data_IF_562731062278
#
_entry.id   IF_562731062278
#
_cell.length_a   1.000
_cell.length_b   1.000
_cell.length_c   1.000
_cell.angle_alpha   90.00
_cell.angle_beta   90.00
_cell.angle_gamma   90.00
#
_symmetry.space_group_name_H-M   'P 1'
#
loop_
_entity.id
_entity.type
_entity.pdbx_description
1 polymer ?
#
# COMPACT_ATOMS: atom_id res chain seq x y z
N UNK A 1 16.12 -12.70 -14.82
CA UNK A 1 15.34 -11.59 -14.21
C UNK A 1 16.31 -11.89 -13.21
N UNK A 2 16.37 -10.26 -12.81
CA UNK A 2 17.06 -9.85 -11.68
C UNK A 2 16.46 -10.37 -10.24
N UNK A 3 17.34 -10.83 -9.18
CA UNK A 3 16.19 -11.09 -8.16
C UNK A 3 16.02 -10.34 -7.18
N UNK A 4 16.67 -8.73 -7.69
CA UNK A 4 15.94 -8.14 -6.71
C UNK A 4 14.34 -7.35 -7.21
N UNK A 5 14.57 -7.59 -8.67
CA UNK A 5 13.03 -7.37 -9.60
C UNK A 5 12.15 -8.72 -8.87
N UNK A 6 12.26 -9.80 -8.60
CA UNK A 6 11.19 -10.83 -8.76
C UNK A 6 11.03 -10.19 -7.01
N UNK A 7 12.11 -10.06 -6.54
CA UNK A 7 11.96 -9.89 -4.59
C UNK A 7 11.07 -8.21 -4.56
N UNK A 8 11.54 -7.60 -5.32
CA UNK A 8 10.37 -6.44 -5.47
C UNK A 8 9.05 -6.71 -5.78
N UNK A 9 8.93 -6.99 -7.00
CA UNK A 9 7.21 -7.53 -7.50
C UNK A 9 6.35 -8.35 -6.49
N UNK A 10 7.43 -9.57 -5.83
CA UNK A 10 6.65 -10.41 -4.83
C UNK A 10 6.42 -9.74 -3.25
N UNK A 11 7.61 -8.23 -2.59
CA UNK A 11 6.88 -7.76 -1.76
C UNK A 11 5.25 -6.91 -1.90
N UNK A 12 5.13 -6.16 -3.40
CA UNK A 12 4.44 -5.25 -3.88
C UNK A 12 3.72 -6.07 -3.69
N UNK A 13 2.75 -6.86 -4.32
CA UNK A 13 2.15 -8.14 -4.38
C UNK A 13 1.91 -9.01 -2.77
N UNK A 14 2.23 -9.03 -2.52
CA UNK A 14 2.15 -8.95 -0.37
C UNK A 14 1.40 -8.02 -0.11
N UNK A 15 2.17 -6.43 0.14
CA UNK A 15 1.94 -5.10 0.30
C UNK A 15 -0.02 -5.46 -0.37
N UNK A 16 -0.20 -5.45 -1.80
CA UNK A 16 -1.83 -5.53 -1.97
C UNK A 16 -2.69 -6.73 -1.28
N UNK A 17 -1.98 -7.66 -1.32
CA UNK A 17 -2.64 -9.19 -0.42
C UNK A 17 -2.78 -8.54 1.14
N UNK A 18 -2.17 -8.27 1.89
CA UNK A 18 -2.42 -7.84 3.37
C UNK A 18 -3.48 -6.46 3.31
N UNK A 19 -3.19 -5.46 2.64
CA UNK A 19 -4.00 -4.24 2.77
C UNK A 19 -5.37 -4.27 1.82
N UNK A 20 -5.36 -5.52 1.41
CA UNK A 20 -6.77 -5.98 0.70
C UNK A 20 -7.53 -6.82 1.46
N UNK A 21 -7.05 -7.27 2.75
CA UNK A 21 -7.52 -8.25 3.38
C UNK A 21 -7.98 -7.70 4.69
N UNK A 22 -6.73 -6.82 5.10
CA UNK A 22 -6.59 -6.09 6.15
C UNK A 22 -8.21 -5.10 6.06
N UNK A 23 -8.21 -4.36 5.08
CA UNK A 23 -9.79 -3.57 4.78
C UNK A 23 -11.00 -4.72 4.81
N UNK A 24 -11.05 -5.50 4.11
CA UNK A 24 -12.19 -6.11 3.77
C UNK A 24 -12.59 -6.93 5.35
N UNK A 25 -11.38 -7.36 5.44
CA UNK A 25 -11.71 -8.16 7.23
C UNK A 25 -12.17 -6.60 8.13
N UNK A 26 -11.56 -5.50 8.29
CA UNK A 26 -12.22 -4.73 9.30
C UNK A 26 -13.84 -4.86 8.84
N UNK A 27 -13.86 -4.36 7.49
CA UNK A 27 -15.23 -4.03 7.17
C UNK A 27 -16.29 -5.35 7.52
N UNK A 28 -16.03 -6.49 7.37
CA UNK A 28 -16.97 -7.86 7.85
C UNK A 28 -16.91 -7.76 9.14
N UNK A 29 -15.91 -7.41 9.93
CA UNK A 29 -15.99 -7.18 11.33
C UNK A 29 -16.94 -6.23 11.79
N UNK A 30 -16.87 -5.27 11.09
CA UNK A 30 -17.48 -3.95 11.50
C UNK A 30 -16.81 -3.25 12.81
N UNK A 31 -16.05 -3.63 12.89
CA UNK A 31 -14.92 -3.14 14.03
C UNK A 31 -13.82 -3.34 14.06
N UNK A 32 -13.03 -2.54 14.74
CA UNK A 32 -11.67 -2.79 14.18
C UNK A 32 -10.58 -3.72 15.53
N UNK A 33 -10.13 -4.69 15.32
CA UNK A 33 -9.60 -5.32 15.93
C UNK A 33 -8.01 -5.58 15.80
N UNK A 34 -7.01 -5.72 17.08
CA UNK A 34 -5.85 -6.10 16.83
C UNK A 34 -5.28 -6.33 15.67
N UNK A 35 -5.65 -7.94 15.17
CA UNK A 35 -5.30 -7.70 14.05
C UNK A 35 -5.51 -7.61 12.93
N UNK A 36 -6.23 -6.29 12.52
CA UNK A 36 -6.71 -5.59 11.31
C UNK A 36 -5.24 -4.51 11.27
N UNK A 37 -5.29 -4.07 12.79
CA UNK A 37 -3.99 -3.28 13.18
C UNK A 37 -2.50 -3.89 11.95
N UNK A 38 -1.87 -4.93 12.80
CA UNK A 38 -0.95 -5.48 12.42
C UNK A 38 -1.20 -6.14 11.15
N UNK A 39 -1.83 -6.70 10.52
CA UNK A 39 -1.68 -6.32 9.06
C UNK A 39 -2.30 -5.46 7.93
N UNK A 40 -2.29 -4.23 8.67
CA UNK A 40 -2.02 -2.60 7.96
C UNK A 40 -0.67 -2.37 8.08
N UNK A 41 0.11 -2.42 9.39
CA UNK A 41 1.95 -2.38 9.52
C UNK A 41 2.35 -3.52 8.37
N UNK A 42 1.96 -5.22 8.98
CA UNK A 42 2.45 -5.78 7.34
C UNK A 42 2.50 -5.42 6.41
N UNK A 43 1.34 -4.88 5.38
CA UNK A 43 0.98 -3.92 4.45
C UNK A 43 2.15 -2.85 3.92
N UNK A 44 2.27 -1.78 4.78
CA UNK A 44 2.89 -0.85 5.27
C UNK A 44 4.47 -0.90 4.71
N UNK A 45 4.82 -1.94 5.58
CA UNK A 45 5.88 -2.61 5.33
C UNK A 45 6.47 -3.28 4.29
N UNK A 46 5.43 -4.08 3.95
CA UNK A 46 5.69 -4.93 2.15
C UNK A 46 6.08 -3.85 0.95
N UNK A 47 5.10 -2.66 1.41
CA UNK A 47 4.69 -1.67 0.20
C UNK A 47 6.25 -0.68 0.05
N UNK A 48 6.72 -0.50 1.41
CA UNK A 48 7.81 0.38 1.55
C UNK A 48 8.69 -0.30 1.21
N UNK A 49 9.03 -1.49 1.63
CA UNK A 49 10.36 -2.36 1.07
C UNK A 49 10.27 -2.81 -0.40
N UNK A 50 9.09 -3.21 -1.03
CA UNK A 50 8.75 -3.21 -2.37
C UNK A 50 9.27 -1.63 -2.97
N UNK A 51 8.45 -0.69 -3.06
CA UNK A 51 8.76 0.37 -3.76
C UNK A 51 10.53 1.24 -3.30
N UNK A 52 11.16 1.19 -2.16
CA UNK A 52 12.43 1.12 -2.13
C UNK A 52 13.20 0.28 -3.27
N UNK A 53 13.02 -0.97 -3.02
CA UNK A 53 14.02 -2.39 -3.92
C UNK A 53 13.44 -1.71 -5.57
N UNK A 54 12.49 -1.08 -5.78
CA UNK A 54 12.17 -0.58 -7.19
C UNK A 54 12.57 1.02 -7.60
N UNK A 55 12.88 1.19 -6.48
CA UNK A 55 13.54 2.73 -6.91
C UNK A 55 14.88 2.32 -6.85
N UNK A 56 15.61 1.83 -6.60
CA UNK A 56 17.21 1.27 -7.06
C UNK A 56 17.04 0.40 -8.12
N UNK A 57 16.18 -0.35 -8.45
CA UNK A 57 16.33 -0.88 -9.41
C UNK A 57 16.49 -0.08 -10.77
N UNK A 58 15.09 0.91 -10.38
CA UNK A 58 15.02 2.27 -11.31
C UNK A 58 16.00 3.05 -11.88
N UNK A 59 17.02 3.42 -10.75
CA UNK A 59 18.26 4.29 -10.50
C UNK A 59 19.27 3.60 -11.17
N UNK A 60 19.47 2.14 -11.43
CA UNK A 60 20.40 1.31 -11.75
C UNK A 60 20.77 0.84 -13.21
N UNK A 61 19.97 2.02 -14.47
CA UNK A 61 19.94 1.76 -15.62
C UNK A 61 18.41 1.10 -16.38
N UNK A 62 17.58 0.96 -15.78
CA UNK A 62 16.12 0.48 -16.27
C UNK A 62 15.60 1.20 -16.96
N UNK A 63 15.97 1.84 -18.59
CA UNK A 63 15.06 2.88 -19.11
C UNK A 63 13.38 2.77 -19.60
N UNK A 64 12.71 3.54 -18.79
CA UNK A 64 11.22 3.41 -18.93
C UNK A 64 10.69 4.57 -19.95
N UNK A 65 9.79 3.60 -20.79
CA UNK A 65 9.13 4.13 -21.75
C UNK A 65 8.66 5.30 -22.15
N UNK A 66 8.51 6.23 -20.76
CA UNK A 66 7.81 7.59 -20.79
C UNK A 66 8.07 8.24 -19.40
N UNK A 67 9.09 9.71 -19.54
CA UNK A 67 9.42 9.94 -18.34
C UNK A 67 8.18 10.63 -17.18
N UNK A 68 7.26 10.61 -18.35
CA UNK A 68 5.59 11.42 -17.52
C UNK A 68 5.27 10.57 -16.70
N UNK A 69 4.86 8.99 -16.89
CA UNK A 69 4.65 7.98 -16.34
C UNK A 69 5.04 7.37 -15.38
N UNK A 70 6.47 7.54 -15.47
CA UNK A 70 7.17 7.12 -14.08
C UNK A 70 7.28 8.42 -12.92
N UNK A 71 7.42 9.22 -13.67
CA UNK A 71 7.41 10.62 -12.41
C UNK A 71 5.75 10.46 -11.54
N UNK A 72 4.90 9.96 -12.45
CA UNK A 72 3.60 10.15 -12.20
C UNK A 72 3.43 9.08 -10.85
N UNK A 73 3.56 7.79 -11.28
CA UNK A 73 4.10 6.77 -10.57
C UNK A 73 4.93 7.11 -9.26
N UNK A 74 6.08 7.81 -9.51
CA UNK A 74 6.95 7.37 -8.27
C UNK A 74 5.98 8.72 -7.03
N UNK A 75 5.48 9.56 -7.53
CA UNK A 75 4.45 11.18 -6.77
C UNK A 75 3.69 10.43 -6.20
N UNK A 76 2.56 9.34 -6.93
CA UNK A 76 1.72 8.62 -6.33
C UNK A 76 2.05 7.87 -5.58
N UNK A 77 3.20 6.80 -5.94
CA UNK A 77 3.39 5.66 -4.61
C UNK A 77 4.06 6.36 -3.43
N UNK A 78 4.72 7.35 -3.56
CA UNK A 78 4.98 7.98 -2.35
C UNK A 78 4.13 8.36 -1.64
N UNK A 79 2.70 9.35 -2.12
CA UNK A 79 1.69 9.69 -1.16
C UNK A 79 0.85 8.69 -1.16
N UNK A 80 0.23 7.25 -1.60
CA UNK A 80 -0.05 6.15 -1.21
C UNK A 80 0.88 5.81 0.07
N UNK A 81 2.12 5.31 0.23
CA UNK A 81 2.61 5.09 1.67
C UNK A 81 2.99 5.69 2.69
N UNK A 82 2.81 7.57 2.20
CA UNK A 82 2.33 8.25 3.33
C UNK A 82 0.65 8.16 4.05
N UNK A 83 -0.14 7.59 2.94
CA UNK A 83 -1.56 8.01 3.59
C UNK A 83 -1.76 6.35 4.13
N UNK A 84 -0.88 5.42 3.68
CA UNK A 84 -1.33 3.69 4.20
C UNK A 84 -0.46 4.10 5.95
N UNK A 85 0.46 4.64 6.03
CA UNK A 85 1.25 5.23 7.19
C UNK A 85 0.36 6.12 8.33
N UNK A 86 -0.12 6.82 7.45
CA UNK A 86 -1.31 7.56 8.46
C UNK A 86 -2.47 6.79 9.05
N UNK A 87 -3.20 5.76 8.09
CA UNK A 87 -4.14 4.84 8.14
C UNK A 87 -3.54 3.64 9.04
N UNK A 88 -2.81 3.68 9.43
CA UNK A 88 -2.05 2.22 9.93
C UNK A 88 -2.12 3.53 11.72
N UNK A 89 -1.25 4.62 11.73
CA UNK A 89 -1.17 5.03 12.91
C UNK A 89 -2.81 5.65 13.22
N UNK A 90 -3.75 5.52 12.74
CA UNK A 90 -5.10 6.24 12.95
C UNK A 90 -5.49 5.04 13.12
N UNK A 91 -5.27 3.66 12.84
CA UNK A 91 -5.95 2.05 13.21
C UNK A 91 -5.62 1.81 15.05
N UNK A 92 -4.11 2.40 14.86
CA UNK A 92 -3.65 1.79 16.11
C UNK A 92 -3.85 3.21 16.93
N UNK A 93 -4.21 4.11 17.18
CA UNK A 93 -5.34 5.11 17.85
C UNK A 93 -6.50 4.71 18.60
N UNK A 94 -7.57 4.76 16.99
CA UNK A 94 -9.07 4.46 17.07
C UNK A 94 -9.04 3.39 18.30
N UNK A 95 -7.99 1.99 17.91
CA UNK A 95 -8.22 0.73 18.80
C UNK A 95 -7.52 0.94 20.11
N UNK A 96 -6.63 2.14 20.45
CA UNK A 96 -6.40 2.27 21.74
C UNK A 96 -7.28 3.15 22.47
N UNK A 97 -7.85 3.88 21.74
CA UNK A 97 -8.94 4.60 22.29
C UNK A 97 -10.19 3.87 22.73
N UNK A 98 -10.55 2.91 22.21
CA UNK A 98 -11.41 1.70 22.76
C UNK A 98 -12.91 2.78 21.98
N UNK A 99 -12.81 3.62 20.69
CA UNK A 99 -13.97 4.75 20.66
C UNK A 99 -14.97 3.71 19.90
N UNK A 100 -15.59 3.26 20.11
CA UNK A 100 -17.16 2.35 19.04
C UNK A 100 -17.25 3.36 17.84
N UNK A 101 -17.50 4.33 18.52
CA UNK A 101 -18.10 5.23 17.14
C UNK A 101 -17.42 5.42 16.17
N UNK A 102 -15.80 5.75 16.60
CA UNK A 102 -14.41 5.81 15.60
C UNK A 102 -14.47 4.24 14.93
N UNK A 103 -14.01 3.27 15.77
CA UNK A 103 -14.37 2.14 14.91
C UNK A 103 -15.36 1.94 13.75
N UNK A 104 -16.54 2.46 14.17
CA UNK A 104 -17.38 2.17 13.23
C UNK A 104 -17.36 3.04 11.79
N UNK A 105 -16.77 4.68 11.80
CA UNK A 105 -17.00 5.45 10.69
C UNK A 105 -15.34 4.76 10.18
N UNK A 106 -14.70 4.23 11.07
CA UNK A 106 -12.57 3.90 9.87
C UNK A 106 -13.41 2.89 8.78
N UNK A 107 -14.39 1.84 8.88
CA UNK A 107 -14.27 1.73 7.54
C UNK A 107 -14.49 1.99 6.30
N UNK A 108 -15.18 3.27 6.97
CA UNK A 108 -15.52 3.67 5.42
C UNK A 108 -14.38 4.61 4.47
N UNK A 109 -13.60 5.06 5.75
CA UNK A 109 -12.12 5.47 5.80
C UNK A 109 -11.00 4.51 5.17
N UNK A 110 -10.90 3.25 5.74
CA UNK A 110 -9.93 2.50 5.14
C UNK A 110 -10.06 2.17 3.39
N UNK A 111 -11.68 1.72 3.11
CA UNK A 111 -12.07 1.92 1.79
C UNK A 111 -11.41 3.18 0.44
N UNK A 112 -11.63 4.64 1.05
CA UNK A 112 -10.94 5.34 0.57
C UNK A 112 -9.40 5.26 0.21
N UNK A 113 -8.74 5.11 1.42
CA UNK A 113 -7.65 4.90 1.84
C UNK A 113 -7.30 3.82 0.42
N UNK A 114 -7.66 2.72 0.54
CA UNK A 114 -7.09 1.84 -0.36
C UNK A 114 -7.64 2.02 -1.87
N UNK A 115 -8.61 2.60 -1.98
CA UNK A 115 -9.05 3.09 -3.33
C UNK A 115 -8.11 3.76 -4.18
N UNK A 116 -7.24 5.30 -3.28
CA UNK A 116 -6.52 5.98 -3.61
C UNK A 116 -5.37 4.95 -3.90
N UNK A 117 -4.94 3.83 -2.98
CA UNK A 117 -4.03 2.98 -3.08
C UNK A 117 -3.34 2.52 -4.16
N UNK A 118 -4.87 1.66 -4.76
CA UNK A 118 -4.41 1.21 -6.15
C UNK A 118 -4.30 1.64 -7.33
N UNK A 119 -4.30 3.12 -7.09
CA UNK A 119 -4.02 4.17 -8.34
C UNK A 119 -2.47 3.89 -8.88
N UNK A 120 -1.27 3.77 -7.67
CA UNK A 120 -0.43 3.54 -8.20
C UNK A 120 0.47 2.27 -8.37
N UNK A 121 -0.09 1.58 -7.81
CA UNK A 121 -0.36 -0.11 -8.23
C UNK A 121 -0.68 -0.32 -9.51
N UNK A 122 -1.58 0.20 -9.91
CA UNK A 122 -2.11 -0.42 -11.47
C UNK A 122 -1.34 0.18 -12.61
N UNK A 123 -0.84 1.46 -12.17
CA UNK A 123 0.20 2.41 -12.91
C UNK A 123 1.76 1.66 -12.76
N UNK A 124 2.13 1.10 -11.90
CA UNK A 124 3.44 0.47 -11.63
C UNK A 124 3.12 -0.69 -12.62
N UNK A 125 2.32 -1.30 -12.65
CA UNK A 125 1.83 -2.64 -13.54
C UNK A 125 1.87 -2.71 -14.57
N UNK A 126 1.13 -2.03 -14.97
CA UNK A 126 1.24 -0.99 -16.65
C UNK A 126 2.12 -0.64 -17.30
N UNK A 127 3.78 -0.05 -16.15
CA UNK A 127 4.64 0.11 -16.90
C UNK A 127 5.65 -1.35 -16.85
N UNK A 128 5.20 -1.81 -15.84
CA UNK A 128 6.13 -3.27 -15.73
C UNK A 128 5.56 -4.17 -17.06
N UNK A 129 4.14 -4.40 -17.67
CA UNK A 129 4.00 -5.17 -18.58
C UNK A 129 3.92 -4.55 -20.20
N UNK A 130 3.92 -2.84 -19.58
CA UNK A 130 4.51 -2.30 -21.61
C UNK A 130 5.86 -2.84 -21.89
N UNK A 131 6.58 -3.37 -21.40
CA UNK A 131 8.15 -3.90 -21.26
C UNK A 131 8.16 -5.29 -22.19
#
# INVERSE_FOLDING_TARGET
MDSKLIFAIVTITLALLFYTIGVFAERKSKSLNKTHVIIFWLGLLCDTTGTITMSSIAKSGVEVMNVATQTLHSLTGFLAIVLMLFHAIWATWVLYKNDEKKKQTFHKFSIIVWIIWLVPYVIGMMIGMGR
#
